data_IF_961083461786
#
_entry.id   IF_961083461786
#
_cell.length_a   1.000
_cell.length_b   1.000
_cell.length_c   1.000
_cell.angle_alpha   90.00
_cell.angle_beta   90.00
_cell.angle_gamma   90.00
#
_symmetry.space_group_name_H-M   'P 1'
#
loop_
_entity.id
_entity.type
_entity.pdbx_description
1 polymer ?
#
# COMPACT_ATOMS: atom_id res chain seq x y z
N UNK A 1 45.58 35.57 -19.47
CA UNK A 1 45.88 33.94 -19.69
C UNK A 1 45.49 33.39 -18.64
N UNK A 2 45.18 32.08 -19.46
CA UNK A 2 44.81 31.18 -18.09
C UNK A 2 46.19 30.48 -17.43
N UNK A 3 45.81 30.32 -16.18
CA UNK A 3 47.19 29.61 -15.36
C UNK A 3 46.97 28.47 -14.97
N UNK A 4 46.47 27.77 -15.70
CA UNK A 4 46.54 26.37 -16.17
C UNK A 4 47.13 25.82 -16.98
N UNK A 5 47.71 24.45 -16.81
CA UNK A 5 48.99 23.89 -17.97
C UNK A 5 47.90 23.45 -18.76
N UNK A 6 46.90 22.60 -18.65
CA UNK A 6 45.54 22.61 -19.60
C UNK A 6 45.43 23.20 -20.32
N UNK A 7 44.82 22.74 -21.70
CA UNK A 7 44.16 23.69 -22.70
C UNK A 7 43.02 22.90 -22.83
N UNK A 8 42.03 23.83 -23.00
CA UNK A 8 40.70 23.04 -23.82
C UNK A 8 41.19 23.07 -25.23
N UNK A 9 40.29 21.68 -24.95
CA UNK A 9 40.01 20.96 -26.31
C UNK A 9 39.62 21.27 -27.28
N UNK A 10 40.02 21.31 -28.55
CA UNK A 10 39.43 22.00 -29.63
C UNK A 10 38.56 21.50 -30.56
N UNK A 11 36.80 21.27 -30.41
CA UNK A 11 36.17 20.49 -31.27
C UNK A 11 36.03 20.46 -32.42
N UNK A 12 36.60 21.69 -33.11
CA UNK A 12 36.26 21.65 -34.71
C UNK A 12 35.97 20.43 -35.13
N UNK A 13 36.67 19.40 -35.05
CA UNK A 13 36.71 17.94 -35.65
C UNK A 13 35.76 16.98 -35.03
N UNK A 14 35.20 17.51 -34.03
CA UNK A 14 34.36 16.87 -33.44
C UNK A 14 33.25 16.06 -34.61
N UNK A 15 33.38 14.55 -34.37
CA UNK A 15 32.36 13.75 -35.43
C UNK A 15 31.14 13.84 -35.00
N UNK A 16 30.35 14.35 -35.48
CA UNK A 16 28.55 14.51 -35.76
C UNK A 16 28.08 13.66 -36.33
N UNK A 17 26.83 12.99 -36.18
CA UNK A 17 26.03 12.22 -36.44
C UNK A 17 24.50 12.76 -36.85
N UNK A 18 23.80 12.69 -37.71
CA UNK A 18 22.55 13.06 -38.38
C UNK A 18 21.30 13.03 -37.00
N UNK A 19 20.47 13.99 -37.14
CA UNK A 19 19.34 13.68 -36.00
C UNK A 19 18.50 12.88 -36.82
N UNK A 20 18.27 12.74 -38.19
CA UNK A 20 17.54 11.42 -38.59
C UNK A 20 18.04 10.09 -37.85
N UNK A 21 19.41 10.07 -38.15
CA UNK A 21 20.14 8.60 -37.94
C UNK A 21 20.12 8.64 -36.50
N UNK A 22 20.12 8.71 -35.91
CA UNK A 22 20.71 9.01 -34.59
C UNK A 22 19.24 7.94 -33.73
N UNK A 23 18.42 8.03 -34.03
CA UNK A 23 17.24 7.94 -33.26
C UNK A 23 16.65 8.65 -32.27
N UNK A 24 15.14 8.39 -31.60
CA UNK A 24 14.45 9.33 -30.85
C UNK A 24 13.93 8.51 -30.14
N UNK A 25 14.29 8.58 -28.55
CA UNK A 25 13.41 7.50 -27.83
C UNK A 25 11.90 8.05 -27.06
N UNK A 26 11.56 9.16 -27.76
CA UNK A 26 10.24 9.94 -27.89
C UNK A 26 10.17 10.57 -29.11
N UNK A 27 8.70 10.21 -29.21
CA UNK A 27 8.40 10.43 -30.94
C UNK A 27 6.71 11.48 -30.49
N UNK A 28 6.37 11.92 -32.35
CA UNK A 28 4.99 12.57 -31.39
C UNK A 28 4.13 12.32 -31.56
N UNK A 29 3.88 10.95 -31.79
CA UNK A 29 3.02 9.77 -31.49
C UNK A 29 2.68 9.62 -29.92
N UNK A 30 4.06 10.11 -29.39
CA UNK A 30 3.17 9.73 -27.38
C UNK A 30 3.38 10.93 -26.99
N UNK A 31 2.85 12.36 -27.28
CA UNK A 31 2.39 13.17 -26.72
C UNK A 31 0.82 13.02 -26.06
N UNK A 32 0.54 14.22 -25.33
CA UNK A 32 -0.36 13.94 -24.85
C UNK A 32 -1.26 14.89 -25.70
N UNK A 33 -2.49 14.50 -25.53
CA UNK A 33 -3.69 15.04 -26.33
C UNK A 33 -4.53 16.43 -25.62
N UNK A 34 -5.05 17.21 -25.78
CA UNK A 34 -6.12 18.00 -25.02
C UNK A 34 -6.85 17.88 -24.71
N UNK A 35 -7.72 17.81 -23.03
CA UNK A 35 -8.36 17.14 -22.61
C UNK A 35 -10.04 17.50 -23.14
N UNK A 36 -10.77 16.38 -23.68
CA UNK A 36 -12.05 16.64 -24.13
C UNK A 36 -13.55 17.11 -22.80
N UNK A 37 -14.09 17.95 -22.83
CA UNK A 37 -14.80 18.05 -21.83
C UNK A 37 -16.02 17.23 -21.76
N UNK A 38 -16.56 16.34 -20.68
CA UNK A 38 -17.14 15.91 -20.58
C UNK A 38 -16.43 14.20 -21.17
N UNK A 39 -15.11 13.73 -21.20
CA UNK A 39 -14.49 11.96 -21.45
C UNK A 39 -14.46 11.80 -20.02
N UNK A 40 -14.74 12.40 -19.26
CA UNK A 40 -14.93 11.41 -17.45
C UNK A 40 -13.05 11.34 -17.39
N UNK A 41 -12.50 10.62 -15.99
CA UNK A 41 -11.35 9.96 -15.85
C UNK A 41 -10.60 9.21 -17.24
N UNK A 42 -11.99 8.17 -17.86
CA UNK A 42 -11.14 7.67 -19.04
C UNK A 42 -10.76 8.27 -20.13
N UNK A 43 -11.22 9.26 -20.59
CA UNK A 43 -10.83 10.20 -21.33
C UNK A 43 -9.62 11.09 -21.03
N UNK A 44 -9.31 11.59 -19.74
CA UNK A 44 -8.33 12.35 -19.02
C UNK A 44 -7.41 11.22 -19.15
N UNK A 45 -7.22 9.78 -18.89
CA UNK A 45 -6.32 8.76 -18.89
C UNK A 45 -5.73 8.71 -20.58
N UNK A 46 -6.92 8.54 -21.60
CA UNK A 46 -6.44 8.63 -22.76
C UNK A 46 -5.58 9.69 -23.06
N UNK A 47 -5.97 11.10 -22.69
CA UNK A 47 -4.85 12.32 -23.38
C UNK A 47 -3.65 12.47 -22.89
N UNK A 48 -3.56 11.53 -21.44
CA UNK A 48 -2.12 11.45 -20.94
C UNK A 48 -1.10 11.47 -22.07
N UNK A 49 0.39 11.32 -21.91
CA UNK A 49 1.21 11.11 -23.04
C UNK A 49 1.67 9.45 -22.69
N UNK A 50 1.99 9.25 -23.64
CA UNK A 50 2.25 7.23 -23.89
C UNK A 50 3.71 7.18 -23.32
N UNK A 51 4.23 7.95 -22.25
CA UNK A 51 5.89 7.53 -21.49
C UNK A 51 5.44 7.70 -19.81
N UNK A 52 6.94 7.48 -19.29
CA UNK A 52 7.34 7.40 -17.98
C UNK A 52 5.96 7.00 -17.09
N UNK A 53 5.57 8.00 -16.04
CA UNK A 53 4.99 7.86 -14.74
C UNK A 53 3.28 7.75 -15.46
N UNK A 54 2.79 8.42 -16.63
CA UNK A 54 1.61 8.20 -17.72
C UNK A 54 1.84 6.80 -18.04
N UNK A 55 2.36 5.96 -18.71
CA UNK A 55 2.17 4.60 -18.73
C UNK A 55 2.57 3.43 -17.82
N UNK A 56 3.12 3.99 -16.70
CA UNK A 56 3.37 3.02 -15.77
C UNK A 56 1.58 3.45 -14.98
N UNK A 57 1.38 4.25 -14.76
CA UNK A 57 0.33 4.28 -14.30
C UNK A 57 -1.14 3.49 -14.92
N UNK A 58 -1.19 3.80 -16.57
CA UNK A 58 -2.23 2.53 -16.92
C UNK A 58 -1.86 1.35 -17.01
N UNK A 59 -0.37 0.76 -16.71
CA UNK A 59 0.33 -0.60 -16.78
C UNK A 59 -0.68 -1.28 -15.33
N UNK A 60 -0.84 -0.32 -14.19
CA UNK A 60 -1.37 -0.66 -12.98
C UNK A 60 -2.74 -1.12 -12.93
N UNK A 61 -3.76 0.12 -13.35
CA UNK A 61 -4.57 -0.05 -13.50
C UNK A 61 -5.30 -1.05 -14.89
N UNK A 62 -4.27 -1.23 -16.00
CA UNK A 62 -4.90 -3.00 -16.33
C UNK A 62 -4.21 -3.91 -15.64
N UNK A 63 -3.65 -3.59 -15.07
CA UNK A 63 -3.01 -5.16 -13.96
C UNK A 63 -4.18 -5.52 -13.09
N UNK A 64 -4.47 -4.61 -12.28
CA UNK A 64 -5.95 -4.34 -11.55
C UNK A 64 -7.10 -4.97 -12.08
N UNK A 65 -7.10 -4.82 -12.95
CA UNK A 65 -8.54 -5.09 -14.01
C UNK A 65 -7.95 -6.31 -14.69
N UNK A 66 -7.16 -6.97 -14.85
CA UNK A 66 -6.74 -8.17 -15.33
C UNK A 66 -6.62 -9.04 -14.14
N UNK A 67 -6.27 -8.80 -13.14
CA UNK A 67 -5.95 -9.90 -11.89
C UNK A 67 -7.48 -9.68 -11.19
N UNK A 68 -8.65 -8.80 -11.14
CA UNK A 68 -10.15 -8.78 -10.88
C UNK A 68 -10.73 -9.99 -11.83
N UNK A 69 -10.31 -9.80 -13.17
CA UNK A 69 -11.07 -10.56 -14.30
C UNK A 69 -10.63 -11.91 -14.12
N UNK A 70 -9.34 -12.38 -13.13
CA UNK A 70 -8.71 -13.33 -13.51
C UNK A 70 -9.32 -14.12 -12.49
N UNK A 71 -9.93 -13.39 -11.40
CA UNK A 71 -9.81 -14.26 -9.87
C UNK A 71 -8.30 -14.23 -9.26
N UNK A 72 -7.44 -13.43 -9.59
CA UNK A 72 -6.25 -13.30 -8.46
C UNK A 72 -6.01 -12.77 -7.41
N UNK A 73 -5.22 -12.87 -6.55
CA UNK A 73 -4.77 -11.68 -5.55
C UNK A 73 -4.84 -10.36 -6.25
N UNK A 74 -5.38 -9.33 -4.94
CA UNK A 74 -5.35 -8.00 -5.19
C UNK A 74 -4.92 -7.73 -3.98
N UNK A 75 -3.75 -7.17 -3.75
CA UNK A 75 -3.34 -7.34 -1.73
C UNK A 75 -2.75 -5.86 -1.97
N UNK A 76 -3.51 -4.76 -0.61
CA UNK A 76 -3.10 -3.63 -0.11
C UNK A 76 -2.33 -3.59 0.52
N UNK A 77 -0.79 -3.26 0.43
CA UNK A 77 -0.01 -3.03 1.95
C UNK A 77 -0.29 -1.43 2.00
N UNK A 78 -0.53 -0.95 3.38
CA UNK A 78 -0.69 0.40 3.65
C UNK A 78 -0.43 0.75 4.97
N UNK A 79 0.50 1.97 4.24
CA UNK A 79 1.11 2.94 5.71
C UNK A 79 -0.12 4.00 6.04
N UNK A 80 0.05 4.54 7.74
CA UNK A 80 -1.12 5.35 8.26
C UNK A 80 -1.75 5.78 7.84
N UNK A 81 -0.86 6.88 6.99
CA UNK A 81 -0.99 7.97 6.23
C UNK A 81 -2.12 7.74 5.41
N UNK A 82 -2.12 6.73 4.97
CA UNK A 82 -3.20 6.06 3.99
C UNK A 82 -5.08 6.33 4.27
N UNK A 83 -4.80 6.14 5.54
CA UNK A 83 -6.01 6.24 6.83
C UNK A 83 -6.51 7.60 6.98
N UNK A 84 -5.02 8.23 7.35
CA UNK A 84 -5.10 9.75 7.87
C UNK A 84 -5.81 10.51 7.07
N UNK A 85 -5.11 9.99 5.60
CA UNK A 85 -5.70 11.24 4.64
C UNK A 85 -7.28 10.78 4.39
N UNK A 86 -8.39 9.55 5.08
CA UNK A 86 -9.64 9.37 4.66
C UNK A 86 -9.98 8.88 3.49
N UNK A 87 -8.99 8.25 3.30
CA UNK A 87 -9.12 7.27 1.75
C UNK A 87 -9.71 5.66 2.35
N UNK A 88 -10.20 5.38 3.43
CA UNK A 88 -10.64 4.22 3.68
C UNK A 88 -12.20 3.69 2.81
N UNK A 89 -13.02 4.62 3.01
CA UNK A 89 -14.33 4.76 1.93
C UNK A 89 -14.17 4.18 0.26
N UNK A 90 -13.00 5.07 0.35
CA UNK A 90 -12.44 4.77 -1.28
C UNK A 90 -12.13 2.79 -1.97
N UNK A 91 -11.28 2.40 -0.71
CA UNK A 91 -10.51 1.49 -0.81
C UNK A 91 -12.00 0.11 -0.22
N UNK A 92 -12.90 0.60 0.49
CA UNK A 92 -13.96 0.06 0.84
C UNK A 92 -14.97 -0.21 -0.49
N UNK A 93 -15.01 0.46 -1.51
CA UNK A 93 -15.86 0.49 -2.40
C UNK A 93 -15.09 -0.50 -3.36
N UNK A 94 -13.37 0.13 -3.55
CA UNK A 94 -12.85 -1.29 -4.53
C UNK A 94 -12.78 -2.80 -3.71
N UNK A 95 -13.04 -2.52 -2.63
CA UNK A 95 -13.35 -3.76 -1.98
C UNK A 95 -14.35 -5.03 -1.79
N UNK A 96 -15.32 -3.67 -2.06
CA UNK A 96 -17.05 -4.00 -2.78
C UNK A 96 -16.84 -4.72 -4.12
N UNK A 97 -16.25 -3.87 -4.74
CA UNK A 97 -16.33 -4.16 -6.02
C UNK A 97 -15.10 -5.06 -6.56
N UNK A 98 -14.23 -6.19 -5.87
CA UNK A 98 -13.53 -7.21 -6.11
C UNK A 98 -12.11 -6.71 -6.63
N UNK A 99 -11.69 -5.14 -6.17
CA UNK A 99 -10.69 -5.03 -6.31
C UNK A 99 -9.85 -4.56 -4.69
N UNK A 100 -10.16 -5.25 -4.09
CA UNK A 100 -9.33 -5.62 -3.10
C UNK A 100 -9.37 -6.73 -2.43
N UNK A 101 -8.76 -8.01 -2.62
CA UNK A 101 -8.58 -9.02 -1.84
C UNK A 101 -8.36 -9.45 -0.50
N UNK A 102 -7.07 -8.43 -0.18
CA UNK A 102 -6.86 -8.68 0.89
C UNK A 102 -6.07 -7.88 1.54
N UNK A 103 -5.97 -7.04 2.91
CA UNK A 103 -5.29 -5.82 3.25
C UNK A 103 -4.24 -6.30 4.24
N UNK A 104 -3.01 -5.48 4.40
CA UNK A 104 -1.84 -5.60 4.67
C UNK A 104 -1.62 -3.95 5.60
N UNK A 105 -1.68 -4.24 6.65
CA UNK A 105 -1.30 -3.01 7.29
C UNK A 105 -0.38 -2.93 8.04
N UNK A 106 0.14 -1.79 8.03
CA UNK A 106 1.31 -1.91 9.59
C UNK A 106 0.56 -1.02 10.77
N UNK A 107 1.04 -0.84 11.83
CA UNK A 107 0.62 -0.91 13.27
C UNK A 107 0.07 0.71 13.20
N UNK A 108 0.76 1.41 12.65
CA UNK A 108 -0.04 2.82 12.28
C UNK A 108 -1.06 2.91 11.36
N UNK A 109 -1.37 2.29 10.34
CA UNK A 109 -2.95 2.14 9.64
C UNK A 109 -4.15 1.58 10.68
N UNK A 110 -3.48 0.35 11.28
CA UNK A 110 -4.12 -0.60 12.03
C UNK A 110 -4.81 0.61 12.93
N UNK A 111 -3.94 1.29 13.79
CA UNK A 111 -4.24 2.20 15.05
C UNK A 111 -5.58 3.51 14.84
N UNK A 112 -4.74 3.88 13.81
CA UNK A 112 -5.56 5.14 12.85
C UNK A 112 -6.91 4.59 12.47
N UNK A 113 -7.20 3.06 11.73
CA UNK A 113 -8.23 2.70 11.42
C UNK A 113 -9.62 2.23 12.60
N UNK A 114 -8.68 1.96 13.48
CA UNK A 114 -8.97 1.33 14.97
C UNK A 114 -9.93 2.95 15.73
N UNK A 115 -9.33 3.71 15.57
CA UNK A 115 -9.57 4.91 16.14
C UNK A 115 -10.83 5.81 15.58
N UNK A 116 -10.30 5.51 14.29
CA UNK A 116 -11.72 6.42 13.41
C UNK A 116 -13.18 5.31 14.15
N UNK A 117 -12.98 4.09 13.79
CA UNK A 117 -13.72 3.23 14.27
C UNK A 117 -14.98 3.86 15.80
N UNK A 118 -13.53 3.73 17.09
CA UNK A 118 -13.97 3.82 17.75
C UNK A 118 -14.93 5.36 18.29
N UNK A 119 -14.10 6.56 17.92
CA UNK A 119 -14.49 7.94 17.69
C UNK A 119 -14.63 8.64 16.93
N UNK A 120 -15.16 8.27 15.46
CA UNK A 120 -14.53 9.24 14.56
C UNK A 120 -13.77 10.44 14.18
N UNK A 121 -12.55 10.65 14.79
CA UNK A 121 -11.48 11.03 14.46
C UNK A 121 -10.39 10.42 15.08
N UNK A 122 -8.92 10.69 14.42
CA UNK A 122 -7.67 10.15 14.66
C UNK A 122 -6.32 10.69 14.70
N UNK A 123 -5.49 10.31 14.77
CA UNK A 123 -3.92 11.73 15.01
C UNK A 123 -4.04 13.06 15.94
N UNK A 124 -3.02 12.75 17.14
CA UNK A 124 -3.37 13.48 18.40
C UNK A 124 -2.33 13.96 17.51
N UNK A 125 -1.85 15.79 18.44
CA UNK A 125 -1.07 17.04 18.31
C UNK A 125 0.00 16.35 18.83
N UNK A 126 1.45 15.73 18.09
CA UNK A 126 2.46 15.29 18.73
C UNK A 126 2.54 16.47 19.37
N UNK A 127 3.14 17.63 19.25
CA UNK A 127 4.20 18.42 19.57
C UNK A 127 3.33 19.42 20.57
N UNK A 128 2.19 19.20 20.67
CA UNK A 128 1.44 19.70 21.94
C UNK A 128 1.23 18.52 23.26
N UNK A 129 1.43 17.54 22.44
CA UNK A 129 1.10 16.56 23.81
C UNK A 129 2.28 15.57 24.34
N UNK A 130 3.57 15.70 23.42
CA UNK A 130 4.85 15.08 23.65
C UNK A 130 5.69 15.86 25.46
N UNK A 131 5.49 16.67 24.96
CA UNK A 131 5.97 17.41 26.48
C UNK A 131 5.97 17.28 28.05
N UNK A 132 4.24 16.48 27.80
CA UNK A 132 3.96 15.57 29.46
C UNK A 132 3.63 14.97 29.07
N UNK A 133 4.49 13.88 28.09
CA UNK A 133 4.64 11.98 27.82
C UNK A 133 3.46 11.84 27.67
N UNK A 134 2.67 12.68 27.28
CA UNK A 134 0.42 12.35 26.84
C UNK A 134 0.93 11.17 25.47
N UNK A 135 1.68 11.20 24.49
CA UNK A 135 1.63 10.70 23.35
C UNK A 135 1.46 9.24 23.35
N UNK A 136 0.47 8.88 22.33
CA UNK A 136 -0.04 7.71 22.21
C UNK A 136 -0.64 7.06 23.53
N UNK A 137 -0.51 7.78 25.07
CA UNK A 137 -1.49 7.18 25.97
C UNK A 137 -2.67 7.44 26.30
N UNK A 138 -3.78 7.25 24.95
CA UNK A 138 -4.69 7.11 24.67
C UNK A 138 -5.74 5.54 25.24
N UNK A 139 -6.55 6.12 26.34
CA UNK A 139 -6.64 5.11 27.04
C UNK A 139 -7.46 3.64 26.31
N UNK A 140 -8.40 4.33 25.76
CA UNK A 140 -9.11 3.27 24.80
C UNK A 140 -8.74 2.29 23.66
N UNK A 141 -7.63 3.02 23.25
CA UNK A 141 -6.74 2.82 21.66
C UNK A 141 -6.07 1.46 22.40
N UNK A 142 -5.05 1.93 23.60
CA UNK A 142 -4.20 0.84 23.82
C UNK A 142 -4.69 -0.27 24.74
N UNK A 143 -6.11 -0.09 25.72
CA UNK A 143 -6.55 -1.17 26.08
C UNK A 143 -7.31 -2.18 25.05
N UNK A 144 -8.29 -1.26 24.54
CA UNK A 144 -9.20 -2.02 24.24
C UNK A 144 -8.40 -3.20 22.78
N UNK A 145 -7.31 -2.36 21.83
CA UNK A 145 -6.51 -3.01 21.18
C UNK A 145 -5.56 -4.02 21.68
N UNK A 146 -5.11 -4.16 22.77
CA UNK A 146 -3.81 -4.90 23.44
C UNK A 146 -5.30 -6.14 23.83
N UNK A 147 -6.31 -5.95 24.66
CA UNK A 147 -6.74 -6.82 24.95
C UNK A 147 -7.56 -7.93 23.56
N UNK A 148 -7.94 -7.02 22.69
CA UNK A 148 -8.60 -7.84 21.24
C UNK A 148 -7.58 -8.50 20.42
N UNK A 149 -5.84 -8.56 20.89
CA UNK A 149 -4.80 -9.06 20.93
C UNK A 149 -4.38 -10.50 21.40
N UNK A 150 -4.55 -10.30 22.75
CA UNK A 150 -4.97 -10.89 23.36
C UNK A 150 -5.42 -12.10 23.62
N UNK A 151 -7.31 -11.78 23.51
CA UNK A 151 -8.06 -12.70 23.27
C UNK A 151 -7.99 -13.26 21.59
N UNK A 152 -7.85 -12.58 20.55
CA UNK A 152 -7.32 -13.47 19.07
C UNK A 152 -5.99 -14.67 19.41
N UNK A 153 -4.82 -14.36 20.35
CA UNK A 153 -4.06 -15.07 20.44
C UNK A 153 -4.79 -16.23 21.10
N UNK A 154 -5.56 -16.35 21.98
CA UNK A 154 -5.87 -17.46 22.52
C UNK A 154 -6.86 -18.23 21.79
N UNK A 155 -7.71 -17.37 21.11
CA UNK A 155 -8.42 -17.89 19.82
C UNK A 155 -8.04 -18.77 18.70
N UNK A 156 -6.74 -18.37 18.44
CA UNK A 156 -5.33 -18.61 17.13
C UNK A 156 -5.65 -18.08 16.34
N UNK A 157 -6.14 -16.39 16.45
CA UNK A 157 -6.65 -15.78 15.66
C UNK A 157 -5.39 -14.48 15.00
N UNK A 158 -5.31 -14.02 13.83
CA UNK A 158 -4.15 -13.14 14.04
C UNK A 158 -4.49 -11.75 14.27
N UNK A 159 -4.01 -10.68 14.30
CA UNK A 159 -4.11 -8.84 14.78
C UNK A 159 -5.14 -8.62 14.20
N UNK A 160 -4.90 -8.73 12.31
CA UNK A 160 -5.88 -8.07 11.14
C UNK A 160 -7.47 -8.82 11.96
N UNK A 161 -7.92 -10.05 11.95
CA UNK A 161 -8.55 -10.18 12.42
C UNK A 161 -9.25 -10.20 13.92
N UNK A 162 -8.63 -10.03 14.96
CA UNK A 162 -8.71 -9.99 16.19
C UNK A 162 -9.23 -8.55 16.09
N UNK A 163 -8.44 -7.84 15.81
CA UNK A 163 -8.90 -6.19 16.00
C UNK A 163 -10.10 -5.87 14.88
N UNK A 164 -10.69 -6.58 13.84
CA UNK A 164 -11.69 -6.35 12.87
C UNK A 164 -12.90 -6.80 13.77
N UNK A 165 -13.05 -8.40 14.51
CA UNK A 165 -13.55 -8.98 15.02
C UNK A 165 -13.84 -8.09 17.02
N UNK A 166 -12.85 -7.65 17.27
CA UNK A 166 -13.54 -6.82 18.26
C UNK A 166 -14.12 -5.46 18.37
N UNK A 167 -14.14 -4.74 16.95
CA UNK A 167 -15.05 -3.44 16.62
C UNK A 167 -16.37 -4.24 16.23
N UNK A 168 -16.10 -5.25 15.83
CA UNK A 168 -17.65 -6.07 15.46
C UNK A 168 -18.48 -6.51 16.40
N UNK A 169 -17.92 -7.46 17.71
CA UNK A 169 -18.40 -7.60 18.61
C UNK A 169 -19.22 -5.88 19.92
N UNK A 170 -18.09 -4.85 20.26
CA UNK A 170 -18.66 -3.74 20.11
C UNK A 170 -19.76 -3.03 20.02
N UNK A 171 -20.06 -3.22 18.55
CA UNK A 171 -21.28 -3.12 17.99
C UNK A 171 -22.88 -3.88 18.67
N UNK A 172 -22.07 -5.25 18.94
CA UNK A 172 -22.93 -6.31 19.08
C UNK A 172 -23.63 -6.03 20.63
N UNK A 173 -22.48 -5.67 21.20
CA UNK A 173 -22.87 -5.72 22.61
C UNK A 173 -23.58 -4.14 23.65
N UNK A 174 -23.74 -3.58 22.29
CA UNK A 174 -24.57 -2.27 22.23
C UNK A 174 -23.30 -1.04 22.99
N UNK A 175 -21.57 -1.48 22.85
CA UNK A 175 -20.60 -0.05 22.97
C UNK A 175 -21.00 0.13 21.57
N UNK A 176 -21.19 1.38 21.25
CA UNK A 176 -21.23 2.07 19.90
C UNK A 176 -20.07 2.47 19.31
N UNK A 177 -19.56 1.77 18.28
CA UNK A 177 -18.36 2.25 17.27
C UNK A 177 -19.42 3.57 16.60
N UNK A 178 -18.58 4.91 17.05
CA UNK A 178 -18.71 6.21 16.53
C UNK A 178 -19.06 6.13 14.57
N UNK A 179 -17.58 5.70 13.51
CA UNK A 179 -17.83 5.95 12.31
C UNK A 179 -17.41 4.64 11.87
N UNK A 180 -18.47 3.64 12.12
CA UNK A 180 -17.94 2.10 11.91
C UNK A 180 -17.45 1.72 10.27
N UNK A 181 -19.03 2.56 9.56
CA UNK A 181 -18.74 2.55 7.94
C UNK A 181 -17.22 3.15 7.49
N UNK A 182 -16.37 3.56 8.23
CA UNK A 182 -15.00 4.24 7.60
C UNK A 182 -14.45 3.29 8.34
N UNK A 183 -14.38 2.52 8.84
CA UNK A 183 -13.23 0.98 9.19
C UNK A 183 -12.97 0.09 8.33
N UNK A 184 -11.55 -0.08 7.63
CA UNK A 184 -11.06 -1.19 6.93
C UNK A 184 -10.71 -2.53 7.73
N UNK A 185 -10.76 -2.09 8.97
CA UNK A 185 -10.81 -3.74 9.68
C UNK A 185 -12.00 -4.10 10.06
N UNK A 186 -12.97 -3.26 9.83
CA UNK A 186 -14.43 -3.89 10.68
C UNK A 186 -15.16 -4.45 9.26
N UNK A 187 -14.53 -3.44 8.63
CA UNK A 187 -15.92 -4.25 7.23
C UNK A 187 -15.23 -4.59 6.23
N UNK A 188 -13.98 -5.27 6.18
CA UNK A 188 -12.98 -6.22 5.91
C UNK A 188 -13.34 -7.39 6.83
N UNK A 189 -13.37 -7.65 8.11
CA UNK A 189 -13.66 -8.72 8.83
C UNK A 189 -15.71 -9.39 8.55
N UNK A 190 -16.40 -8.12 8.19
CA UNK A 190 -17.29 -8.53 8.14
C UNK A 190 -17.45 -8.91 6.97
N UNK A 191 -16.77 -8.68 5.67
CA UNK A 191 -16.79 -9.12 4.50
C UNK A 191 -15.81 -10.31 4.04
N UNK A 192 -15.50 -11.07 5.11
CA UNK A 192 -14.42 -11.97 5.27
C UNK A 192 -13.10 -11.72 4.36
N UNK A 193 -12.62 -10.35 4.14
CA UNK A 193 -11.52 -10.44 3.49
C UNK A 193 -10.53 -10.42 4.19
N UNK A 194 -9.19 -10.94 4.52
CA UNK A 194 -8.36 -10.79 5.08
C UNK A 194 -7.61 -9.77 5.30
N UNK A 195 -7.01 -9.29 6.59
CA UNK A 195 -6.41 -8.04 6.92
C UNK A 195 -5.48 -8.94 7.59
N UNK A 196 -4.00 -8.66 7.61
CA UNK A 196 -2.68 -8.57 8.19
C UNK A 196 -2.19 -7.33 8.79
N UNK A 197 -1.61 -7.50 10.27
CA UNK A 197 -1.31 -6.48 10.13
C UNK A 197 0.25 -6.85 11.15
N UNK A 198 1.13 -5.88 10.81
CA UNK A 198 2.73 -6.04 10.32
C UNK A 198 2.76 -5.15 11.98
N UNK A 199 3.75 -5.13 12.82
CA UNK A 199 4.16 -4.61 13.69
C UNK A 199 5.87 -4.70 14.17
N UNK A 200 6.68 -3.71 14.64
CA UNK A 200 7.74 -3.53 15.13
C UNK A 200 7.48 -3.02 16.56
N UNK A 201 7.64 -4.67 17.80
CA UNK A 201 7.47 -4.06 18.34
C UNK A 201 8.35 -2.53 19.39
N UNK A 202 7.70 -1.69 20.15
CA UNK A 202 8.43 -0.51 20.58
C UNK A 202 7.87 0.78 19.42
N UNK A 203 7.47 0.29 18.09
CA UNK A 203 7.29 1.38 17.34
C UNK A 203 5.85 2.25 17.40
N UNK A 204 5.06 1.34 17.53
CA UNK A 204 3.24 1.70 17.72
C UNK A 204 2.89 2.41 19.48
N UNK A 205 1.97 3.10 18.89
CA UNK A 205 1.70 3.59 20.93
C UNK A 205 0.97 2.86 21.34
N UNK A 206 0.55 1.65 21.12
CA UNK A 206 -0.66 1.06 22.09
C UNK A 206 0.46 0.02 22.60
N UNK A 207 1.71 -0.09 22.60
CA UNK A 207 2.83 -0.55 23.17
C UNK A 207 3.16 -0.36 24.45
N UNK A 208 3.28 0.83 24.56
CA UNK A 208 3.21 1.62 26.59
C UNK A 208 2.32 1.43 27.05
N UNK A 209 1.00 1.00 26.49
CA UNK A 209 0.06 1.35 27.24
C UNK A 209 0.10 -0.34 28.28
N UNK A 210 0.00 -0.43 29.63
CA UNK A 210 -0.14 -1.18 31.04
C UNK A 210 -0.80 -2.68 30.18
N UNK A 211 -2.06 -2.64 29.62
CA UNK A 211 -2.38 -3.71 28.76
C UNK A 211 -1.57 -4.92 27.53
N UNK A 212 -0.25 -4.03 27.17
CA UNK A 212 0.53 -4.67 26.35
C UNK A 212 1.28 -5.65 26.78
N UNK A 213 1.20 -7.03 25.97
CA UNK A 213 1.39 -8.34 26.64
C UNK A 213 2.74 -8.29 24.91
N UNK A 214 3.58 -8.12 24.66
CA UNK A 214 4.64 -8.63 24.00
C UNK A 214 4.97 -10.19 23.78
N UNK A 215 4.25 -10.64 24.04
CA UNK A 215 4.52 -12.25 23.90
C UNK A 215 3.00 -12.25 23.32
N UNK A 216 1.96 -11.69 23.48
CA UNK A 216 1.01 -11.93 22.53
C UNK A 216 1.14 -10.97 20.94
N UNK A 217 1.52 -9.44 21.39
CA UNK A 217 1.68 -9.08 19.74
C UNK A 217 2.37 -9.69 19.45
N UNK A 218 3.85 -10.40 19.44
CA UNK A 218 4.60 -10.84 18.89
C UNK A 218 3.91 -12.18 18.16
N UNK A 219 3.29 -12.96 18.56
CA UNK A 219 2.20 -14.22 18.57
C UNK A 219 1.53 -13.78 17.23
N UNK A 220 1.05 -12.88 17.71
CA UNK A 220 -0.42 -12.14 16.62
C UNK A 220 0.43 -11.95 15.51
N UNK A 221 1.01 -11.01 15.16
CA UNK A 221 1.69 -10.64 14.60
C UNK A 221 2.46 -11.22 13.10
N UNK A 222 3.40 -12.34 14.29
CA UNK A 222 3.98 -13.57 13.67
C UNK A 222 2.73 -14.43 12.84
N UNK A 223 1.77 -14.79 13.44
CA UNK A 223 0.61 -15.12 12.58
C UNK A 223 0.10 -14.81 11.46
N UNK A 224 -0.16 -13.07 11.33
CA UNK A 224 -0.56 -12.30 10.15
C UNK A 224 0.75 -12.46 9.57
N UNK A 225 1.62 -12.79 9.79
CA UNK A 225 3.19 -13.03 8.73
C UNK A 225 2.53 -14.17 7.83
N UNK A 226 2.29 -15.10 8.34
CA UNK A 226 2.22 -16.43 8.20
C UNK A 226 0.75 -16.70 7.05
N UNK A 227 -0.43 -15.58 7.52
CA UNK A 227 -1.24 -15.52 6.61
C UNK A 227 -1.24 -14.97 4.92
N UNK A 228 -0.46 -13.97 5.12
CA UNK A 228 0.24 -12.88 4.17
C UNK A 228 1.30 -13.85 3.43
N UNK A 229 2.15 -14.68 4.07
CA UNK A 229 2.55 -15.72 2.80
C UNK A 229 1.82 -16.60 2.22
N UNK A 230 0.56 -16.76 2.78
CA UNK A 230 -0.53 -17.74 2.27
C UNK A 230 -1.35 -16.65 1.17
N UNK A 231 -1.61 -15.39 1.24
CA UNK A 231 -1.72 -14.66 0.78
C UNK A 231 -1.06 -14.13 -0.46
N UNK A 232 0.27 -14.33 -0.52
CA UNK A 232 1.51 -13.85 -1.79
C UNK A 232 1.49 -14.77 -2.70
N UNK A 233 0.92 -16.29 -2.06
CA UNK A 233 1.10 -17.71 -3.13
C UNK A 233 -0.39 -17.07 -4.20
N UNK A 234 -0.76 -16.93 -4.08
CA UNK A 234 -2.24 -16.31 -4.93
C UNK A 234 -1.77 -14.60 -6.15
N UNK A 235 -0.67 -14.18 -5.32
CA UNK A 235 -0.14 -13.08 -6.56
C UNK A 235 0.27 -14.18 -7.92
N UNK A 236 0.66 -15.64 -8.18
CA UNK A 236 1.01 -16.32 -8.93
C UNK A 236 0.08 -15.75 -10.25
N UNK A 237 0.80 -15.77 -11.59
CA UNK A 237 -0.15 -15.30 -12.96
C UNK A 237 -0.97 -14.62 -12.60
N UNK A 238 -0.22 -13.09 -12.56
CA UNK A 238 -1.50 -11.79 -12.95
C UNK A 238 -1.70 -11.47 -11.49
N UNK A 239 -1.74 -11.68 -10.19
CA UNK A 239 -1.84 -10.77 -9.19
C UNK A 239 -1.25 -9.82 -8.75
N UNK A 240 -1.73 -9.24 -8.06
CA UNK A 240 -1.02 -7.77 -7.86
C UNK A 240 -0.56 -7.06 -6.59
N UNK A 241 0.45 -6.86 -6.20
CA UNK A 241 0.55 -6.08 -4.66
C UNK A 241 1.11 -5.03 -4.82
N UNK A 242 0.04 -3.70 -4.06
CA UNK A 242 0.20 -2.78 -3.94
C UNK A 242 1.01 -2.01 -2.67
N UNK A 243 2.10 -1.44 -2.60
CA UNK A 243 2.81 -0.77 -1.32
C UNK A 243 1.98 0.75 -1.65
N UNK A 244 1.18 1.01 -0.34
CA UNK A 244 0.83 2.23 -0.57
C UNK A 244 1.58 3.38 0.99
N UNK A 245 2.27 4.30 0.35
CA UNK A 245 2.66 5.14 1.89
C UNK A 245 3.38 4.00 2.96
N UNK A 246 3.93 2.96 2.98
CA UNK A 246 4.65 2.33 4.05
C UNK A 246 6.44 2.62 3.19
N UNK A 247 7.12 3.33 3.92
CA UNK A 247 8.38 3.37 2.99
C UNK A 247 9.29 2.47 4.05
N UNK A 248 9.34 1.68 5.00
CA UNK A 248 10.07 0.84 6.08
C UNK A 248 9.56 -0.73 6.02
N UNK A 249 8.46 -0.55 6.99
CA UNK A 249 8.25 -2.01 7.20
C UNK A 249 7.38 -2.78 6.79
N UNK A 250 6.35 -2.41 5.98
CA UNK A 250 6.25 -3.58 4.83
C UNK A 250 6.40 -3.97 3.55
N UNK A 251 7.65 -2.89 2.60
CA UNK A 251 8.27 -3.60 2.01
C UNK A 251 9.63 -4.27 2.76
N UNK A 252 10.10 -4.80 3.90
CA UNK A 252 10.36 -5.51 4.65
C UNK A 252 10.15 -6.86 4.66
N UNK A 253 8.24 -6.73 5.10
CA UNK A 253 7.46 -7.80 5.20
C UNK A 253 7.07 -8.33 4.00
N UNK A 254 7.32 -7.69 3.06
CA UNK A 254 6.86 -8.13 1.62
C UNK A 254 7.70 -9.36 0.92
N UNK A 255 9.29 -8.58 1.19
CA UNK A 255 10.37 -9.75 0.51
C UNK A 255 10.83 -10.88 1.14
N UNK A 256 10.07 -10.41 2.32
CA UNK A 256 10.36 -11.73 3.36
C UNK A 256 9.36 -12.71 2.89
N UNK A 257 8.18 -12.84 2.87
CA UNK A 257 7.38 -13.16 2.20
C UNK A 257 7.51 -13.99 0.88
N UNK A 258 7.75 -13.00 -0.20
CA UNK A 258 7.65 -13.83 -1.39
C UNK A 258 9.37 -14.99 -1.13
N UNK A 259 9.94 -14.44 -0.61
CA UNK A 259 11.18 -15.17 0.17
C UNK A 259 10.87 -16.86 0.17
N UNK A 260 9.88 -16.80 1.93
CA UNK A 260 9.89 -17.63 2.86
C UNK A 260 8.24 -18.60 1.34
N UNK A 261 7.63 -17.69 0.67
CA UNK A 261 7.04 -18.64 -0.29
C UNK A 261 7.77 -19.34 -1.58
N UNK A 262 8.95 -18.86 -2.02
CA UNK A 262 9.55 -19.66 -3.08
C UNK A 262 10.78 -20.44 -2.22
N UNK A 263 10.99 -20.00 -1.42
CA UNK A 263 11.83 -21.64 -0.47
C UNK A 263 11.24 -22.45 -0.05
N UNK A 264 9.42 -22.60 -0.02
CA UNK A 264 8.84 -23.72 0.38
C UNK A 264 8.17 -24.19 -0.56
N UNK A 265 8.68 -23.49 -1.87
CA UNK A 265 8.44 -25.08 -2.96
C UNK A 265 7.46 -23.86 -4.17
N UNK A 266 6.24 -23.42 -3.17
CA UNK A 266 5.32 -22.66 -4.39
C UNK A 266 5.86 -21.61 -5.08
N UNK A 267 5.34 -21.95 -6.21
CA UNK A 267 5.40 -20.82 -7.86
C UNK A 267 5.15 -19.46 -7.84
N UNK A 268 5.61 -18.78 -7.86
CA UNK A 268 5.68 -17.21 -7.32
C UNK A 268 6.55 -16.76 -8.56
N UNK A 269 5.60 -16.09 -9.74
CA UNK A 269 6.43 -15.84 -11.23
C UNK A 269 4.71 -14.97 -11.57
N UNK A 270 5.28 -14.19 -12.43
CA UNK A 270 4.27 -13.29 -13.46
C UNK A 270 3.11 -12.48 -12.11
N UNK A 271 3.37 -11.55 -11.81
CA UNK A 271 2.80 -10.63 -10.96
C UNK A 271 2.91 -9.41 -11.07
N UNK A 272 2.34 -8.64 -11.13
CA UNK A 272 2.76 -7.11 -10.32
C UNK A 272 3.04 -6.63 -9.41
N UNK A 273 3.70 -5.62 -8.96
CA UNK A 273 3.89 -4.72 -7.79
C UNK A 273 3.55 -3.20 -8.44
N UNK A 274 3.14 -2.75 -7.33
CA UNK A 274 3.02 -1.14 -7.39
C UNK A 274 3.55 -0.52 -6.47
N UNK A 275 4.28 0.46 -6.29
CA UNK A 275 4.76 1.52 -4.97
C UNK A 275 4.16 2.64 -5.04
N UNK A 276 3.08 3.06 -4.39
CA UNK A 276 2.42 4.36 -4.31
C UNK A 276 2.79 5.26 -3.44
N UNK A 277 3.50 6.10 -3.72
CA UNK A 277 4.14 7.45 -2.51
C UNK A 277 4.53 8.83 -3.02
N UNK A 278 4.76 9.88 -1.92
CA UNK A 278 5.06 11.00 -2.64
C UNK A 278 6.64 10.97 -2.80
N UNK A 279 7.61 9.84 -1.97
CA UNK A 279 8.44 9.86 -1.84
C UNK A 279 8.99 8.59 -2.44
N UNK A 280 10.06 8.17 -3.47
CA UNK A 280 10.51 7.14 -3.71
C UNK A 280 11.34 6.34 -2.77
N UNK A 281 11.46 5.64 -1.78
CA UNK A 281 12.05 5.56 -0.85
C UNK A 281 12.89 4.41 -0.98
N UNK A 282 13.85 3.79 -0.82
CA UNK A 282 14.91 2.73 -1.22
C UNK A 282 14.41 1.29 -1.08
N UNK A 283 13.79 1.55 0.37
CA UNK A 283 12.93 0.09 0.39
C UNK A 283 11.70 -0.34 -0.24
N UNK A 284 10.91 0.74 -0.70
CA UNK A 284 9.89 0.11 -1.42
C UNK A 284 10.47 0.01 -3.15
N UNK A 285 11.05 1.35 -3.77
CA UNK A 285 11.67 0.91 -4.67
C UNK A 285 12.32 -0.77 -5.11
N UNK A 286 12.82 -1.20 -4.20
CA UNK A 286 14.55 -2.00 -4.02
C UNK A 286 13.36 -3.34 -4.00
N UNK A 287 13.02 -3.54 -2.79
CA UNK A 287 12.10 -4.95 -2.24
C UNK A 287 10.59 -5.15 -2.96
N UNK A 288 9.96 -4.04 -3.11
CA UNK A 288 8.64 -3.90 -4.09
C UNK A 288 8.83 -4.25 -5.38
N UNK A 289 9.34 -2.87 -6.38
CA UNK A 289 9.31 -2.96 -7.31
C UNK A 289 10.46 -3.71 -8.22
N UNK A 290 11.64 -3.84 -7.85
CA UNK A 290 12.96 -3.80 -8.22
C UNK A 290 13.03 -6.06 -8.30
N UNK A 291 13.36 -6.20 -6.60
CA UNK A 291 13.89 -7.12 -6.43
C UNK A 291 13.00 -8.43 -6.83
N UNK A 292 11.42 -8.42 -6.43
CA UNK A 292 10.37 -9.46 -6.36
C UNK A 292 10.54 -9.84 -7.78
N UNK A 293 11.32 -9.24 -9.19
CA UNK A 293 11.03 -9.63 -10.56
C UNK A 293 12.14 -10.21 -11.48
N UNK A 294 13.24 -10.00 -10.47
CA UNK A 294 14.78 -10.52 -11.05
C UNK A 294 14.61 -11.55 -12.02
N UNK A 295 14.24 -12.24 -11.55
CA UNK A 295 14.25 -13.83 -12.10
C UNK A 295 12.48 -14.51 -12.41
N UNK A 296 11.39 -13.70 -12.46
CA UNK A 296 10.22 -13.88 -12.12
C UNK A 296 9.46 -13.59 -13.59
N UNK A 297 9.66 -12.84 -14.43
CA UNK A 297 9.07 -12.36 -15.42
C UNK A 297 7.98 -11.32 -15.29
N UNK A 298 7.41 -10.96 -13.68
CA UNK A 298 6.66 -9.90 -13.30
C UNK A 298 7.65 -7.87 -13.51
N UNK A 299 6.28 -7.59 -12.98
CA UNK A 299 6.49 -5.90 -13.51
C UNK A 299 6.30 -5.29 -12.25
N UNK A 300 7.37 -4.42 -11.47
CA UNK A 300 7.09 -3.52 -10.58
C UNK A 300 7.34 -2.16 -11.17
N UNK A 301 6.04 -1.35 -10.72
CA UNK A 301 5.98 -0.06 -10.88
C UNK A 301 6.22 0.77 -10.16
N UNK A 302 6.41 2.33 -10.04
CA UNK A 302 6.68 3.42 -9.16
C UNK A 302 5.51 4.76 -9.54
N UNK A 303 5.00 4.39 -8.57
CA UNK A 303 4.35 6.29 -9.08
C UNK A 303 4.46 6.91 -7.90
N UNK A 304 4.97 8.42 -8.12
CA UNK A 304 5.20 9.33 -7.21
C UNK A 304 3.72 10.31 -7.32
N UNK A 305 3.32 10.20 -5.80
CA UNK A 305 2.25 11.14 -5.87
C UNK A 305 1.52 11.24 -4.64
N UNK A 306 0.66 12.81 -4.25
CA UNK A 306 -0.11 12.28 -3.03
C UNK A 306 -0.99 11.09 -3.06
N UNK A 307 -1.24 10.69 -1.82
CA UNK A 307 -2.08 9.14 -1.68
C UNK A 307 -3.49 9.70 -2.06
N UNK A 308 -3.81 11.06 -1.31
CA UNK A 308 -5.39 11.86 -1.41
C UNK A 308 -5.56 11.97 -3.07
N UNK A 309 -5.10 12.48 -3.59
CA UNK A 309 -4.76 12.50 -5.01
C UNK A 309 -4.91 11.21 -6.25
N UNK A 310 -4.10 10.45 -5.89
CA UNK A 310 -3.65 9.08 -6.79
C UNK A 310 -4.46 8.35 -6.32
N UNK A 311 -5.16 7.62 -5.30
CA UNK A 311 -5.79 6.34 -4.81
C UNK A 311 -7.16 6.81 -5.42
N UNK A 312 -8.18 7.99 -4.99
CA UNK A 312 -9.07 8.36 -5.53
C UNK A 312 -9.32 8.30 -7.41
N UNK A 313 -7.90 8.68 -8.08
CA UNK A 313 -7.77 8.69 -9.28
C UNK A 313 -7.78 7.27 -10.14
N UNK A 314 -6.90 6.56 -9.20
CA UNK A 314 -7.23 5.09 -9.03
C UNK A 314 -7.87 4.21 -8.94
N UNK A 315 -8.88 4.57 -8.36
CA UNK A 315 -10.47 4.50 -8.38
C UNK A 315 -11.57 3.91 -9.38
N UNK A 316 -11.00 5.73 -9.79
CA UNK A 316 -12.05 6.13 -10.89
C UNK A 316 -12.17 5.73 -12.10
N UNK A 317 -10.20 5.49 -12.44
CA UNK A 317 -9.69 4.79 -13.58
C UNK A 317 -10.07 3.34 -13.72
N UNK A 318 -10.14 2.25 -12.24
CA UNK A 318 -10.83 1.42 -12.89
C UNK A 318 -12.57 1.33 -12.61
N UNK A 319 -13.01 2.05 -12.03
CA UNK A 319 -14.64 1.98 -12.51
C UNK A 319 -14.77 2.56 -13.52
N UNK A 320 -14.32 3.21 -14.39
CA UNK A 320 -15.12 4.22 -15.78
C UNK A 320 -14.60 2.81 -16.67
N UNK A 321 -13.40 2.53 -16.39
CA UNK A 321 -12.62 1.92 -17.96
C UNK A 321 -12.67 0.16 -17.61
N UNK A 322 -13.12 0.07 -16.52
CA UNK A 322 -13.46 -1.66 -16.03
C UNK A 322 -14.48 -2.03 -15.18
N UNK A 323 -16.17 -1.71 -15.23
CA UNK A 323 -16.57 -1.47 -14.48
C UNK A 323 -17.35 -3.09 -13.96
#
# INVERSE_FOLDING_TARGET
MSRYAQQPLDFANLKTVSLEERGGKVKVADFAAPYQPGSGVAGLLDSLPHVLAADSFRAVVDALALARRQERAILWGMGGHVVKCGLAPVLLDLMRRGYATGFVLNGSAAIHDFEIALAGHTSEDVEAVLPDGRFGAAEETGREMNQAIVEGVRDGIGMGEALGRALDQRDQRGGRNRAPEFSLLLNAYRARVPVTVHVAIGTDTPHIHPAADGAAIGSATHRDFRLFCSLVTELHQGGIYLNVGSAVLLPEVFLKAVSAVRNLGHPLAEFTTANFDFLQHYRPRVNVVERPHAASGGKGYAITGHHELMIPLLAAALIEKHP
#
